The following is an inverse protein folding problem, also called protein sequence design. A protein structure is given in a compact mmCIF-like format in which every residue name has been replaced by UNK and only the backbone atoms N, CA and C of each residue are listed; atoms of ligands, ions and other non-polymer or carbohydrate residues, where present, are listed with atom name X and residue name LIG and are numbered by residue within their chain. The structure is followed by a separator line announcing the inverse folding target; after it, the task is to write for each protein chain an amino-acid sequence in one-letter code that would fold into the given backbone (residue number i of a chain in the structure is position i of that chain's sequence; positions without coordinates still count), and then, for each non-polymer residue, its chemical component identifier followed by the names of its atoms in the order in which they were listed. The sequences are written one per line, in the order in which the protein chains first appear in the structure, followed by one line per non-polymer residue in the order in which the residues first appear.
data_IF_184745746746
#
_entry.id   IF_184745746746
#
_cell.length_a   1.000
_cell.length_b   1.000
_cell.length_c   1.000
_cell.angle_alpha   90.00
_cell.angle_beta   90.00
_cell.angle_gamma   90.00
#
_symmetry.space_group_name_H-M   'P 1'
#
loop_
_entity.id
_entity.type
_entity.pdbx_description
1 polymer ?
#
# COMPACT_ATOMS: atom_id res chain seq x y z
N UNK A 1 -0.63 0.91 16.43
CA UNK A 1 0.05 -0.18 15.53
C UNK A 1 0.20 0.00 13.98
N UNK A 2 0.97 -0.51 13.82
CA UNK A 2 1.93 -0.17 12.23
C UNK A 2 1.58 -0.86 11.01
N UNK A 3 0.91 -0.67 9.79
CA UNK A 3 1.10 -1.32 9.11
C UNK A 3 2.10 -1.67 7.64
N UNK A 4 2.59 -2.13 6.98
CA UNK A 4 3.12 -2.14 6.27
C UNK A 4 2.39 -3.11 4.62
N UNK A 5 1.45 -1.83 4.48
CA UNK A 5 0.39 -2.44 3.41
C UNK A 5 0.92 -1.93 2.10
N UNK A 6 -0.10 -2.08 0.95
CA UNK A 6 -1.12 -1.29 -0.50
C UNK A 6 -2.08 -0.64 0.06
N UNK A 7 -3.05 -0.50 -1.07
CA UNK A 7 -4.15 0.32 -1.19
C UNK A 7 -5.20 -0.36 -0.69
N UNK A 8 -5.42 -1.57 -1.45
CA UNK A 8 -7.20 -2.17 -1.18
C UNK A 8 -7.10 -3.21 0.10
N UNK A 9 -6.66 -4.13 0.38
CA UNK A 9 -6.88 -5.28 1.02
C UNK A 9 -7.30 -5.16 2.26
N UNK A 10 -6.10 -4.14 2.99
CA UNK A 10 -6.64 -3.79 4.17
C UNK A 10 -7.77 -2.61 4.42
N UNK A 11 -8.27 -1.78 3.26
CA UNK A 11 -9.62 -1.08 3.50
C UNK A 11 -10.09 -0.71 4.57
N UNK A 12 -11.08 -2.08 4.82
CA UNK A 12 -11.86 -1.60 5.41
C UNK A 12 -11.08 -2.19 7.05
N UNK A 13 -10.60 -2.81 7.18
CA UNK A 13 -10.36 -3.21 8.63
C UNK A 13 -9.44 -1.46 9.23
N UNK A 14 -8.51 -1.33 8.08
CA UNK A 14 -8.17 -0.03 8.47
C UNK A 14 -9.27 1.65 8.58
N UNK A 15 -10.55 1.35 7.99
CA UNK A 15 -11.14 2.38 8.39
C UNK A 15 -11.93 2.10 9.71
N UNK A 16 -12.09 0.70 10.32
CA UNK A 16 -12.42 0.20 11.65
C UNK A 16 -11.55 1.04 12.53
N UNK A 17 -10.49 0.22 12.87
CA UNK A 17 -9.26 0.39 13.46
C UNK A 17 -8.90 2.01 13.52
N UNK A 18 -8.75 2.55 12.15
CA UNK A 18 -8.72 4.27 12.89
C UNK A 18 -9.71 5.31 13.24
N UNK A 19 -10.44 4.57 13.50
CA UNK A 19 -11.66 5.01 14.69
C UNK A 19 -11.48 4.48 15.89
N UNK A 20 -10.71 3.38 16.21
CA UNK A 20 -10.54 2.92 17.70
C UNK A 20 -9.11 2.97 17.98
N UNK A 21 -8.48 2.90 17.32
CA UNK A 21 -6.64 2.81 17.51
C UNK A 21 -5.84 4.35 17.15
N UNK A 22 -4.82 4.78 17.17
CA UNK A 22 -4.01 5.12 16.70
C UNK A 22 -3.28 4.18 15.29
N UNK A 23 -3.36 4.18 14.15
CA UNK A 23 -2.64 3.96 12.96
C UNK A 23 -2.04 4.28 12.70
N UNK A 24 -0.87 4.07 11.29
CA UNK A 24 0.19 4.48 10.83
C UNK A 24 0.40 3.15 9.93
N UNK A 25 0.08 3.90 8.79
CA UNK A 25 0.45 2.67 7.07
C UNK A 25 2.07 2.91 6.71
N UNK A 26 2.94 2.27 6.17
CA UNK A 26 3.54 2.50 5.55
C UNK A 26 3.51 1.75 4.36
N UNK A 27 3.12 2.47 3.11
CA UNK A 27 2.97 2.63 1.47
C UNK A 27 4.36 2.41 0.77
N UNK A 28 4.17 1.68 0.24
CA UNK A 28 5.39 1.27 -1.17
C UNK A 28 4.97 2.34 -2.30
N UNK A 29 5.58 3.23 -3.09
CA UNK A 29 5.88 4.21 -3.95
C UNK A 29 6.42 3.57 -5.35
N UNK A 30 6.49 2.30 -4.87
CA UNK A 30 7.23 1.79 -6.48
C UNK A 30 5.82 0.84 -7.15
N UNK A 31 5.04 1.05 -7.54
CA UNK A 31 3.49 0.58 -8.28
C UNK A 31 3.40 1.01 -9.64
N UNK A 32 3.24 0.30 -10.35
CA UNK A 32 3.38 0.91 -11.73
C UNK A 32 2.13 0.31 -12.44
N UNK A 33 0.85 -0.16 -11.93
CA UNK A 33 -0.14 -0.24 -12.39
C UNK A 33 -1.88 1.18 -12.29
N UNK A 34 -2.53 0.87 -12.90
CA UNK A 34 -3.74 1.68 -13.06
C UNK A 34 -3.32 3.31 -13.42
N UNK A 35 -4.54 4.48 -12.57
CA UNK A 35 -3.78 5.62 -12.96
C UNK A 35 -2.54 5.82 -13.04
N UNK A 36 -1.68 5.47 -12.06
CA UNK A 36 -0.49 5.67 -11.47
C UNK A 36 -0.04 5.50 -12.66
N UNK A 37 0.03 4.28 -13.29
CA UNK A 37 0.81 4.02 -14.31
C UNK A 37 0.74 5.04 -15.41
N UNK A 38 -0.65 5.60 -15.94
CA UNK A 38 -0.64 7.21 -16.74
C UNK A 38 0.44 8.10 -16.82
N UNK A 39 0.52 8.10 -14.93
CA UNK A 39 0.84 9.69 -14.44
C UNK A 39 1.99 9.58 -14.91
N UNK A 40 2.71 8.37 -14.23
CA UNK A 40 4.09 7.66 -14.57
C UNK A 40 5.08 7.34 -15.91
N UNK A 41 3.87 7.55 -17.01
CA UNK A 41 4.26 7.92 -18.39
C UNK A 41 4.59 9.14 -19.06
N UNK A 42 4.01 9.78 -18.14
CA UNK A 42 4.03 11.75 -18.69
C UNK A 42 4.82 12.03 -17.67
N UNK A 43 4.77 12.00 -16.51
CA UNK A 43 6.15 12.49 -15.46
C UNK A 43 6.92 11.45 -14.66
N UNK A 44 8.18 12.48 -14.36
CA UNK A 44 8.97 11.30 -13.33
C UNK A 44 8.50 11.55 -11.77
N UNK A 45 7.74 10.55 -11.49
CA UNK A 45 7.01 10.90 -10.31
C UNK A 45 7.06 9.60 -9.02
N UNK A 46 6.41 9.56 -8.39
CA UNK A 46 6.62 7.59 -7.51
C UNK A 46 5.39 7.87 -7.59
N UNK A 47 5.22 5.97 -7.30
CA UNK A 47 3.99 5.95 -6.98
C UNK A 47 3.07 6.38 -5.94
N UNK A 48 2.11 7.15 -6.08
CA UNK A 48 0.94 7.73 -5.22
C UNK A 48 -0.65 7.34 -5.07
N UNK A 49 -0.88 6.07 -6.11
CA UNK A 49 -2.17 5.54 -6.03
C UNK A 49 -2.40 4.58 -4.90
N UNK A 50 -1.63 4.16 -4.47
CA UNK A 50 -1.82 3.31 -3.05
C UNK A 50 -1.80 4.33 -1.60
N UNK A 51 -0.82 5.30 -1.31
CA UNK A 51 -1.09 6.18 -0.54
C UNK A 51 -1.93 7.33 -0.58
N UNK A 52 -2.66 7.75 -1.96
CA UNK A 52 -3.83 8.26 -1.91
C UNK A 52 -4.99 7.57 -1.33
N UNK A 53 -5.13 6.20 -1.82
CA UNK A 53 -6.10 5.03 -1.31
C UNK A 53 -6.56 5.04 -0.20
N UNK A 54 -4.94 5.49 0.51
CA UNK A 54 -4.77 4.27 1.97
C UNK A 54 -5.40 6.33 2.75
N UNK A 55 -5.08 7.26 2.30
CA UNK A 55 -5.69 8.49 2.97
C UNK A 55 -6.82 8.80 2.88
N UNK A 56 -7.33 8.17 1.75
CA UNK A 56 -8.89 8.79 1.83
C UNK A 56 -9.73 7.32 2.21
N UNK A 57 -8.89 6.07 2.82
CA UNK A 57 -9.75 5.32 3.67
C UNK A 57 -9.31 5.71 5.22
N UNK A 58 -8.92 6.26 5.35
CA UNK A 58 -8.65 6.87 7.09
C UNK A 58 -9.43 8.39 7.44
N UNK A 59 -9.77 9.30 5.96
CA UNK A 59 -10.40 10.19 6.00
C UNK A 59 -11.63 10.33 6.98
N UNK A 60 -11.83 11.10 8.08
CA UNK A 60 -13.38 11.74 9.37
C UNK A 60 -14.16 12.04 8.14
N UNK A 61 -14.90 10.83 7.73
CA UNK A 61 -15.88 11.07 6.91
C UNK A 61 -17.28 11.16 7.84
N UNK A 62 -16.99 11.36 9.44
CA UNK A 62 -18.55 12.14 10.31
C UNK A 62 -19.09 13.12 9.66
N UNK A 63 -18.06 14.41 9.22
CA UNK A 63 -17.91 15.37 8.62
C UNK A 63 -18.34 15.56 7.43
N UNK A 64 -19.34 16.19 7.04
CA UNK A 64 -20.33 16.34 5.53
C UNK A 64 -19.45 16.73 4.93
N UNK A 65 -18.26 18.21 5.29
CA UNK A 65 -17.29 18.41 4.30
C UNK A 65 -15.91 17.90 3.99
N UNK A 66 -15.70 16.73 4.93
CA UNK A 66 -15.14 15.11 4.83
C UNK A 66 -15.67 14.47 3.45
N UNK A 67 -16.66 14.09 4.15
CA UNK A 67 -17.72 13.18 3.10
C UNK A 67 -17.53 13.99 1.52
N UNK A 68 -17.69 14.77 1.39
CA UNK A 68 -17.96 15.42 -0.03
C UNK A 68 -16.45 15.69 -0.86
N UNK A 69 -15.70 16.09 -0.34
CA UNK A 69 -14.41 16.07 -0.36
C UNK A 69 -13.19 14.92 -0.72
N UNK A 70 -13.94 14.23 0.05
CA UNK A 70 -13.43 12.44 -0.32
C UNK A 70 -14.10 11.97 -1.89
N UNK A 71 -15.44 12.20 -1.40
CA UNK A 71 -16.09 11.90 -2.97
C UNK A 71 -15.79 13.00 -4.26
N UNK A 72 -15.04 13.65 -4.27
CA UNK A 72 -14.50 14.28 -5.35
C UNK A 72 -13.49 13.68 -5.33
N UNK A 73 -12.30 13.17 -4.36
CA UNK A 73 -11.06 12.83 -4.83
C UNK A 73 -10.89 11.38 -5.22
N UNK A 74 -12.10 10.35 -4.71
CA UNK A 74 -12.38 8.98 -5.09
C UNK A 74 -12.88 8.82 -6.60
N UNK A 75 -13.42 10.20 -6.94
CA UNK A 75 -13.44 10.13 -8.32
C UNK A 75 -12.90 9.84 -9.65
N UNK A 76 -13.44 9.23 -10.40
CA UNK A 76 -12.52 8.41 -11.94
C UNK A 76 -12.96 8.74 -12.71
N UNK A 77 -12.11 9.50 -13.39
CA UNK A 77 -12.88 10.18 -15.39
C UNK A 77 -13.75 8.95 -16.07
N UNK A 78 -14.35 9.29 -16.90
CA UNK A 78 -14.73 7.93 -17.81
C UNK A 78 -13.98 7.48 -18.49
N UNK A 79 -14.29 6.04 -18.92
CA UNK A 79 -13.57 5.36 -19.71
C UNK A 79 -13.56 6.11 -20.95
N UNK A 80 -14.48 6.96 -21.56
CA UNK A 80 -14.61 7.26 -22.85
C UNK A 80 -13.78 8.76 -23.21
N UNK A 81 -12.87 8.53 -23.91
CA UNK A 81 -11.26 9.28 -24.24
C UNK A 81 -12.34 11.34 -24.11
N UNK A 82 -13.13 10.96 -24.56
CA UNK A 82 -13.83 12.92 -25.17
C UNK A 82 -14.69 13.18 -23.95
N UNK A 83 -15.25 12.37 -23.31
CA UNK A 83 -15.95 12.36 -22.13
C UNK A 83 -15.08 12.84 -20.69
N UNK A 84 -14.10 11.78 -20.79
CA UNK A 84 -12.78 12.00 -19.63
C UNK A 84 -12.49 13.08 -19.68
N UNK A 85 -12.06 13.49 -21.16
CA UNK A 85 -11.54 15.17 -21.45
C UNK A 85 -12.37 16.42 -20.74
N UNK A 86 -13.42 16.16 -21.20
CA UNK A 86 -14.73 17.20 -20.66
C UNK A 86 -14.87 17.21 -19.10
N UNK A 87 -15.15 15.91 -19.17
CA UNK A 87 -15.08 15.95 -17.11
C UNK A 87 -14.35 16.18 -16.30
N UNK A 88 -12.62 16.19 -17.00
CA UNK A 88 -11.76 17.05 -16.50
C UNK A 88 -11.81 18.51 -16.15
N UNK A 89 -11.63 18.95 -17.72
CA UNK A 89 -12.22 20.29 -17.66
C UNK A 89 -12.94 20.96 -16.87
N UNK A 90 -14.53 20.45 -16.35
CA UNK A 90 -15.49 20.96 -15.70
C UNK A 90 -15.04 20.75 -13.78
N UNK A 91 -13.87 19.58 -13.79
CA UNK A 91 -13.42 19.63 -12.43
C UNK A 91 -12.13 20.90 -12.32
N UNK A 92 -11.10 21.28 -13.19
CA UNK A 92 -10.47 22.45 -13.27
C UNK A 92 -11.28 23.39 -13.78
N UNK A 93 -12.73 23.70 -13.99
CA UNK A 93 -13.26 25.25 -13.78
C UNK A 93 -14.57 25.22 -12.66
N UNK A 94 -14.39 24.19 -11.42
CA UNK A 94 -14.94 23.84 -10.88
C UNK A 94 -16.55 23.68 -10.89
N UNK A 95 -16.80 23.38 -12.12
CA UNK A 95 -18.95 23.42 -12.61
C UNK A 95 -18.82 21.95 -12.40
N UNK A 96 -17.91 20.56 -12.45
CA UNK A 96 -18.81 19.43 -11.84
C UNK A 96 -19.49 19.33 -10.91
N UNK A 97 -20.60 18.41 -11.14
CA UNK A 97 -21.85 18.30 -9.85
C UNK A 97 -20.87 18.44 -8.55
N UNK A 98 -20.24 17.58 -8.05
CA UNK A 98 -19.35 16.92 -7.24
C UNK A 98 -18.44 18.51 -6.82
N UNK A 99 -17.89 19.08 -8.08
CA UNK A 99 -17.36 20.28 -7.10
C UNK A 99 -18.33 21.30 -6.46
N UNK A 100 -19.38 21.85 -7.38
CA UNK A 100 -20.50 22.36 -6.77
C UNK A 100 -20.71 22.05 -5.04
N UNK A 101 -20.55 21.24 -4.53
CA UNK A 101 -20.87 20.62 -3.72
C UNK A 101 -20.18 20.77 -2.32
N UNK A 102 -18.87 21.16 -2.92
CA UNK A 102 -17.56 21.66 -1.72
C UNK A 102 -17.34 22.72 -0.93
N UNK A 103 -17.21 22.92 -0.15
CA UNK A 103 -16.72 24.48 0.46
C UNK A 103 -15.46 25.35 -0.44
N UNK A 104 -15.89 26.43 -0.48
CA UNK A 104 -15.37 27.18 -1.19
C UNK A 104 -13.59 27.20 -1.39
N UNK A 105 -13.20 26.82 0.09
CA UNK A 105 -11.90 26.57 0.15
C UNK A 105 -11.27 25.44 -0.36
N UNK A 106 -11.75 24.25 -0.50
CA UNK A 106 -11.80 22.77 -0.91
C UNK A 106 -11.80 22.48 -2.31
N UNK A 107 -13.02 23.43 -2.97
CA UNK A 107 -13.23 23.66 -4.14
C UNK A 107 -12.21 24.39 -4.85
N UNK A 108 -11.89 26.30 -4.17
CA UNK A 108 -10.20 26.62 -4.86
C UNK A 108 -9.24 25.66 -4.83
N UNK A 109 -8.78 24.90 -3.85
CA UNK A 109 -7.63 24.33 -3.81
C UNK A 109 -7.70 23.13 -4.60
N UNK A 110 -9.03 22.21 -4.84
CA UNK A 110 -8.85 20.70 -6.37
C UNK A 110 -9.05 22.04 -7.68
N UNK A 111 -9.39 23.10 -7.95
CA UNK A 111 -9.19 23.80 -9.44
C UNK A 111 -7.38 23.77 -9.70
N UNK A 112 -7.13 25.02 -8.22
CA UNK A 112 -5.65 25.10 -8.26
C UNK A 112 -4.58 24.15 -8.66
N UNK A 113 -5.00 23.29 -7.86
CA UNK A 113 -4.50 21.47 -8.37
C UNK A 113 -4.59 20.79 -9.44
N UNK A 114 -5.65 21.11 -9.76
CA UNK A 114 -6.00 20.51 -11.32
C UNK A 114 -5.25 21.03 -12.36
N UNK A 115 -5.27 22.45 -12.51
CA UNK A 115 -5.20 23.70 -13.59
C UNK A 115 -3.16 23.35 -13.38
N UNK A 116 -2.88 23.18 -12.34
CA UNK A 116 -1.25 23.05 -12.23
C UNK A 116 -0.87 21.83 -12.40
N UNK A 117 -1.23 20.67 -12.24
CA UNK A 117 -1.14 19.49 -12.85
C UNK A 117 -1.47 19.50 -14.56
N UNK A 118 -2.11 20.02 -14.86
CA UNK A 118 -2.19 20.16 -16.26
C UNK A 118 -1.78 20.48 -17.40
N UNK A 119 -1.02 22.03 -16.82
CA UNK A 119 -0.06 22.62 -17.49
C UNK A 119 1.24 21.48 -17.99
N UNK A 120 1.23 20.61 -16.99
CA UNK A 120 2.19 19.66 -16.81
C UNK A 120 2.32 18.29 -17.64
N UNK A 121 0.54 17.81 -17.86
CA UNK A 121 0.32 16.63 -18.77
C UNK A 121 0.97 16.87 -20.35
N UNK A 122 1.76 15.88 -20.73
CA UNK A 122 1.74 15.72 -22.05
C UNK A 122 0.68 15.52 -23.06
N UNK A 123 0.43 16.20 -24.09
CA UNK A 123 -0.44 15.24 -25.11
C UNK A 123 -0.75 14.14 -25.13
N UNK A 124 0.11 13.53 -24.96
CA UNK A 124 0.18 11.78 -24.54
C UNK A 124 -0.49 11.26 -23.36
N UNK A 125 -0.91 12.11 -22.95
CA UNK A 125 -1.83 11.58 -21.01
C UNK A 125 -2.98 10.92 -21.15
N UNK A 126 -3.37 10.03 -21.04
CA UNK A 126 -4.51 9.53 -20.91
C UNK A 126 -5.63 9.76 -19.83
N UNK A 127 -6.99 10.18 -20.85
CA UNK A 127 -7.52 10.95 -18.88
C UNK A 127 -8.84 9.80 -18.77
N UNK A 128 -8.73 8.41 -19.30
CA UNK A 128 -9.68 7.71 -19.37
C UNK A 128 -9.29 6.87 -18.33
N UNK A 129 -10.13 6.76 -17.03
CA UNK A 129 -10.15 6.14 -15.49
C UNK A 129 -9.32 6.87 -14.86
N UNK A 130 -8.64 8.04 -15.39
CA UNK A 130 -7.68 8.76 -14.24
C UNK A 130 -8.31 9.44 -12.91
N UNK A 131 -8.20 8.84 -11.87
CA UNK A 131 -8.31 9.03 -10.55
C UNK A 131 -7.58 10.81 -10.64
N UNK A 132 -8.72 11.73 -9.92
CA UNK A 132 -8.89 12.99 -9.26
C UNK A 132 -7.81 13.19 -8.20
N UNK A 133 -8.44 12.18 -7.49
CA UNK A 133 -7.13 12.01 -6.19
C UNK A 133 -5.61 12.13 -6.56
N UNK A 134 -5.20 10.94 -7.83
CA UNK A 134 -3.99 10.87 -7.51
C UNK A 134 -3.42 12.07 -8.96
N UNK A 135 -3.83 13.22 -9.62
CA UNK A 135 -3.74 14.31 -10.20
C UNK A 135 -3.81 15.03 -9.37
N UNK A 136 -4.70 15.38 -8.11
CA UNK A 136 -3.85 16.39 -6.81
C UNK A 136 -3.04 16.31 -6.10
N UNK A 137 -2.99 14.70 -6.01
CA UNK A 137 -1.62 14.37 -5.13
C UNK A 137 -0.49 14.72 -5.96
N UNK A 138 -0.83 14.61 -7.27
CA UNK A 138 0.88 14.70 -8.10
C UNK A 138 0.96 16.50 -7.91
N UNK A 139 -0.30 17.20 -8.13
CA UNK A 139 0.25 18.71 -7.98
C UNK A 139 0.60 18.94 -6.52
N UNK A 140 -0.13 18.58 -5.57
CA UNK A 140 0.85 18.95 -4.43
C UNK A 140 2.11 18.50 -4.52
N UNK A 141 2.58 17.33 -4.73
CA UNK A 141 4.36 17.05 -4.87
C UNK A 141 4.81 17.94 -5.83
N UNK A 142 4.42 18.37 -6.60
CA UNK A 142 5.58 19.31 -7.66
C UNK A 142 5.10 20.68 -6.77
N UNK A 143 3.85 20.98 -6.23
CA UNK A 143 4.09 22.49 -5.40
C UNK A 143 4.80 22.34 -4.40
N UNK A 144 5.35 21.27 -3.79
CA UNK A 144 6.21 21.06 -2.00
C UNK A 144 7.19 20.36 -2.95
N UNK A 145 8.16 21.15 -3.75
CA UNK A 145 9.52 20.85 -4.22
C UNK A 145 9.39 19.43 -4.20
N UNK A 146 8.85 18.31 -5.21
CA UNK A 146 8.96 16.95 -5.57
C UNK A 146 8.81 16.36 -4.38
N UNK A 147 8.31 16.55 -3.40
CA UNK A 147 7.97 15.69 -2.20
C UNK A 147 6.98 14.92 -1.37
N UNK A 148 7.04 13.80 -1.94
CA UNK A 148 5.90 12.89 -1.67
C UNK A 148 5.26 13.08 -0.34
N UNK A 149 5.82 12.95 0.85
CA UNK A 149 5.68 12.72 2.48
C UNK A 149 5.12 14.20 2.70
N UNK A 150 5.18 15.42 2.46
CA UNK A 150 4.68 16.29 2.64
C UNK A 150 3.32 16.64 1.70
N UNK A 151 3.69 16.57 0.81
CA UNK A 151 1.99 15.95 -0.17
C UNK A 151 0.97 15.35 0.71
N UNK A 152 1.53 13.94 0.80
CA UNK A 152 0.90 13.25 1.95
C UNK A 152 0.16 13.28 3.13
N UNK A 153 1.05 13.87 3.63
CA UNK A 153 0.58 14.71 5.28
C UNK A 153 -0.97 15.91 4.42
N UNK A 154 -0.40 17.00 3.79
CA UNK A 154 -1.25 18.05 3.42
C UNK A 154 -2.59 17.10 3.05
N UNK A 155 -2.65 15.91 2.35
CA UNK A 155 -3.42 15.81 1.82
C UNK A 155 -4.33 15.11 3.18
N UNK A 156 -3.98 14.46 4.09
CA UNK A 156 -4.30 13.85 5.40
C UNK A 156 -4.75 14.56 6.50
N UNK A 157 -4.30 16.10 6.20
CA UNK A 157 -5.04 16.57 7.37
C UNK A 157 -6.32 17.77 6.31
N UNK A 158 -5.92 17.46 5.00
CA UNK A 158 -7.38 18.39 4.61
C UNK A 158 -8.87 16.95 4.75
N UNK A 159 -8.12 16.09 4.52
CA UNK A 159 -9.42 14.96 4.72
C UNK A 159 -9.94 14.28 6.13
N UNK A 160 -8.81 15.15 7.58
CA UNK A 160 -9.08 14.75 8.84
C UNK A 160 -8.36 14.00 9.00
N UNK A 161 -7.30 12.71 8.63
CA UNK A 161 -7.42 11.47 8.51
C UNK A 161 -6.90 11.16 9.53
N UNK A 162 -7.96 10.04 10.23
CA UNK A 162 -7.47 9.65 11.54
C UNK A 162 -6.67 8.19 11.51
N UNK A 163 -5.65 8.84 11.24
CA UNK A 163 -3.93 7.52 11.49
C UNK A 163 -2.94 8.24 10.50
N UNK A 164 -1.91 7.92 10.55
CA UNK A 164 -0.72 8.36 9.84
C UNK A 164 -0.31 7.23 8.48
N UNK A 165 -0.32 8.25 7.19
CA UNK A 165 0.61 7.77 6.29
C UNK A 165 1.92 8.06 5.80
N UNK A 166 2.85 6.95 5.70
CA UNK A 166 3.87 7.38 5.08
C UNK A 166 4.45 6.79 3.45
N UNK A 167 5.01 6.97 2.67
CA UNK A 167 5.54 6.71 2.01
C UNK A 167 6.84 6.14 2.96
N UNK A 168 7.35 4.77 2.17
CA UNK A 168 8.43 4.05 2.56
C UNK A 168 9.68 5.03 2.11
N UNK A 169 9.62 5.35 0.56
CA UNK A 169 10.63 6.11 0.04
C UNK A 169 10.42 7.12 -1.08
N UNK A 170 11.00 8.13 -1.32
CA UNK A 170 10.70 9.09 -2.33
C UNK A 170 11.29 9.18 -2.94
N UNK A 171 12.19 7.68 -3.23
CA UNK A 171 13.01 7.81 -4.11
C UNK A 171 12.05 7.33 -5.91
N UNK A 172 12.45 7.75 -6.82
CA UNK A 172 11.78 6.84 -8.27
C UNK A 172 12.69 5.55 -8.88
N UNK A 173 11.64 4.38 -8.46
CA UNK A 173 12.32 3.20 -8.69
C UNK A 173 10.83 2.46 -9.23
N UNK A 174 11.41 1.26 -9.99
CA UNK A 174 10.38 0.04 -10.18
C UNK A 174 10.83 -1.38 -9.52
N UNK A 175 9.63 -1.54 -8.94
CA UNK A 175 9.94 -3.19 -8.88
C UNK A 175 10.23 -4.05 -10.26
N UNK A 176 11.15 -4.69 -9.92
CA UNK A 176 11.54 -6.27 -10.94
C UNK A 176 10.94 -7.45 -10.02
N UNK A 177 10.80 -8.51 -10.83
CA UNK A 177 10.43 -9.82 -10.36
C UNK A 177 11.42 -10.90 -11.17
N UNK A 178 12.32 -11.75 -10.59
CA UNK A 178 12.63 -13.30 -11.62
C UNK A 178 11.94 -14.15 -10.83
N UNK A 179 11.58 -14.72 -11.89
CA UNK A 179 10.86 -15.90 -11.87
C UNK A 179 11.90 -17.37 -11.68
N UNK A 180 11.24 -18.24 -11.23
CA UNK A 180 12.11 -19.63 -10.87
C UNK A 180 12.45 -19.90 -12.13
N UNK A 181 11.65 -19.79 -13.57
CA UNK A 181 12.23 -20.28 -14.87
C UNK A 181 13.28 -19.67 -15.61
N UNK A 182 14.10 -18.37 -14.93
CA UNK A 182 15.04 -17.70 -14.95
C UNK A 182 14.47 -16.18 -15.97
N UNK A 183 13.09 -15.99 -16.17
CA UNK A 183 12.54 -14.90 -16.67
C UNK A 183 12.28 -13.45 -15.82
N UNK A 184 12.39 -12.32 -16.02
CA UNK A 184 12.30 -11.45 -15.23
C UNK A 184 11.74 -10.33 -15.76
N UNK A 185 10.81 -9.92 -14.94
CA UNK A 185 9.01 -9.15 -15.29
C UNK A 185 9.73 -7.73 -14.68
N UNK A 186 9.86 -6.56 -15.17
CA UNK A 186 10.05 -5.30 -14.58
C UNK A 186 8.39 -4.53 -14.69
N UNK A 187 7.67 -4.08 -14.03
CA UNK A 187 6.53 -3.14 -13.68
C UNK A 187 5.75 -4.05 -12.81
N UNK A 188 5.62 -3.75 -11.82
CA UNK A 188 4.25 -4.00 -10.53
C UNK A 188 2.95 -5.01 -11.59
N UNK A 189 2.63 -4.12 -12.24
CA UNK A 189 0.86 -4.21 -13.24
C UNK A 189 1.38 -5.83 -13.85
N UNK A 190 2.59 -6.13 -14.48
CA UNK A 190 2.90 -7.11 -15.04
C UNK A 190 2.42 -8.52 -14.53
N UNK A 191 3.00 -8.41 -13.24
CA UNK A 191 3.17 -9.67 -12.21
C UNK A 191 2.18 -9.73 -11.16
N UNK A 192 1.14 -9.23 -11.67
CA UNK A 192 0.21 -8.99 -10.18
C UNK A 192 -1.06 -9.88 -10.66
N UNK A 193 -1.06 -10.26 -11.59
CA UNK A 193 -2.22 -11.26 -12.43
C UNK A 193 -3.61 -10.07 -11.99
N UNK A 194 -4.09 -8.38 -12.16
CA UNK A 194 -4.90 -7.65 -12.64
C UNK A 194 -5.24 -7.34 -13.65
N UNK A 195 -4.22 -7.56 -14.79
CA UNK A 195 -4.46 -7.51 -15.78
C UNK A 195 -5.06 -9.10 -16.60
N UNK A 196 -5.18 -9.51 -16.20
CA UNK A 196 -5.79 -11.05 -16.31
C UNK A 196 -4.80 -12.17 -17.16
N UNK A 197 -3.44 -11.58 -16.66
CA UNK A 197 -2.11 -12.12 -17.51
C UNK A 197 -1.90 -13.01 -15.48
N UNK A 198 -1.56 -14.70 -15.94
CA UNK A 198 -1.15 -15.21 -14.84
C UNK A 198 -0.06 -15.45 -15.01
N UNK A 199 0.97 -15.29 -13.62
CA UNK A 199 2.60 -15.29 -13.86
C UNK A 199 2.85 -16.65 -14.30
N UNK A 200 3.42 -16.90 -15.07
CA UNK A 200 3.40 -18.19 -15.88
C UNK A 200 4.73 -19.25 -14.37
N UNK A 201 5.13 -18.92 -13.47
CA UNK A 201 6.44 -19.49 -12.62
C UNK A 201 6.18 -18.71 -11.53
N UNK A 202 6.95 -19.50 -10.32
CA UNK A 202 6.87 -18.83 -9.15
C UNK A 202 7.40 -17.34 -9.28
N UNK A 203 7.43 -16.39 -8.53
CA UNK A 203 8.60 -15.72 -8.18
C UNK A 203 9.66 -15.68 -6.82
N UNK A 204 11.01 -16.12 -7.71
CA UNK A 204 12.22 -16.27 -7.15
C UNK A 204 12.75 -15.35 -6.34
N UNK A 205 12.82 -13.96 -6.58
CA UNK A 205 13.38 -12.88 -6.54
C UNK A 205 12.85 -11.59 -7.07
N UNK A 206 13.16 -10.52 -5.95
CA UNK A 206 12.36 -9.26 -6.09
C UNK A 206 13.03 -8.25 -5.35
N UNK A 207 13.40 -7.10 -6.62
CA UNK A 207 14.74 -5.53 -6.47
C UNK A 207 13.66 -4.73 -6.99
N UNK A 208 14.42 -3.40 -6.45
CA UNK A 208 14.37 -2.01 -7.21
C UNK A 208 14.94 -1.95 -8.27
N UNK A 209 14.84 -0.94 -9.57
CA UNK A 209 15.07 -0.87 -10.53
C UNK A 209 15.38 0.74 -10.96
N UNK A 210 16.02 1.20 -11.68
CA UNK A 210 15.60 2.97 -11.93
C UNK A 210 14.70 2.87 -12.90
N UNK A 211 14.55 2.32 -13.79
CA UNK A 211 14.13 2.25 -15.16
C UNK A 211 13.82 0.93 -15.85
N UNK A 212 13.25 1.27 -17.32
CA UNK A 212 12.74 -0.29 -17.93
C UNK A 212 13.82 -0.87 -18.38
N UNK A 213 14.93 -0.18 -18.72
CA UNK A 213 16.53 -1.29 -18.72
C UNK A 213 17.05 -2.39 -17.64
N UNK A 214 16.10 -2.00 -16.59
CA UNK A 214 16.36 -3.38 -15.46
C UNK A 214 17.81 -2.65 -14.49
N UNK A 215 18.35 -1.37 -14.62
CA UNK A 215 19.50 -1.04 -13.87
C UNK A 215 19.34 -0.62 -12.35
N UNK A 216 19.58 -1.97 -11.75
CA UNK A 216 19.12 -1.96 -10.15
C UNK A 216 20.04 -0.87 -9.54
N UNK A 217 18.28 -0.20 -8.81
CA UNK A 217 19.10 0.61 -7.88
C UNK A 217 18.97 0.36 -6.42
N UNK A 218 19.04 1.01 -5.41
CA UNK A 218 19.31 0.80 -3.84
C UNK A 218 18.66 2.37 -3.51
N UNK A 219 17.49 2.35 -2.64
CA UNK A 219 16.73 3.07 -2.19
C UNK A 219 16.67 3.57 -1.17
N UNK A 220 16.64 4.58 -0.13
CA UNK A 220 16.86 4.56 1.20
C UNK A 220 15.45 5.08 1.82
N UNK A 221 14.67 4.41 3.29
CA UNK A 221 13.51 4.85 3.49
C UNK A 221 13.51 6.23 4.10
N UNK A 222 12.03 7.11 3.79
CA UNK A 222 11.75 8.21 4.14
C UNK A 222 12.27 8.40 5.95
N UNK A 223 12.61 8.91 6.69
CA UNK A 223 12.87 9.40 7.70
C UNK A 223 11.77 9.50 8.92
N UNK A 224 10.82 10.05 8.05
CA UNK A 224 9.48 9.75 8.90
C UNK A 224 8.93 8.20 9.12
N UNK A 225 9.07 7.39 8.12
CA UNK A 225 8.62 6.00 8.10
C UNK A 225 9.48 5.27 9.00
N UNK A 226 10.40 5.16 9.27
CA UNK A 226 12.06 5.22 9.99
C UNK A 226 11.74 5.21 11.41
N UNK A 227 11.08 6.44 12.10
CA UNK A 227 10.70 7.01 12.93
C UNK A 227 9.23 6.60 13.45
N UNK A 228 8.45 6.10 12.34
CA UNK A 228 7.40 5.71 12.52
C UNK A 228 7.15 3.75 13.46
N UNK A 229 8.17 3.53 12.83
CA UNK A 229 8.50 1.92 12.96
C UNK A 229 8.64 1.85 14.50
N UNK A 230 9.97 2.34 14.93
CA UNK A 230 10.93 2.96 16.07
C UNK A 230 9.87 2.92 17.06
N UNK A 231 8.79 3.82 16.59
CA UNK A 231 7.34 4.25 17.81
C UNK A 231 6.48 2.83 17.80
N UNK A 232 6.48 2.12 16.97
CA UNK A 232 5.09 1.06 16.71
C UNK A 232 4.88 0.44 17.91
N UNK A 233 3.53 0.23 18.42
CA UNK A 233 3.05 -0.52 19.59
C UNK A 233 2.87 -2.20 19.06
N UNK A 234 2.78 -2.24 17.62
CA UNK A 234 2.92 -3.83 17.16
C UNK A 234 3.00 -3.52 15.63
N UNK A 235 3.82 -4.23 14.76
CA UNK A 235 4.23 -4.23 13.37
C UNK A 235 3.17 -5.27 12.81
N UNK A 236 2.82 -4.97 12.35
CA UNK A 236 2.25 -5.34 10.89
C UNK A 236 2.69 -5.65 9.36
N UNK A 237 2.69 -7.46 9.00
CA UNK A 237 2.68 -7.42 7.57
C UNK A 237 1.24 -8.03 7.58
N UNK A 238 0.46 -7.21 6.95
CA UNK A 238 -0.72 -7.62 6.53
C UNK A 238 -1.36 -8.45 5.54
N UNK A 239 -2.29 -8.71 5.16
CA UNK A 239 -3.48 -9.05 3.98
C UNK A 239 -3.13 -7.91 2.92
N UNK A 240 -2.90 -8.59 1.81
CA UNK A 240 -2.66 -8.23 0.41
C UNK A 240 -1.83 -8.55 -0.74
N UNK A 241 -1.50 -7.67 -1.42
CA UNK A 241 -0.32 -8.58 -2.70
C UNK A 241 0.99 -8.67 -2.11
N UNK A 242 1.45 -10.02 -2.11
CA UNK A 242 2.64 -10.07 -0.81
C UNK A 242 4.02 -9.69 -1.54
N UNK A 243 4.43 -9.80 -2.98
CA UNK A 243 5.22 -8.97 -3.69
C UNK A 243 4.82 -7.70 -3.88
N UNK A 244 3.79 -6.99 -4.07
CA UNK A 244 4.13 -6.27 -4.67
C UNK A 244 3.80 -4.51 -3.76
N UNK A 245 3.05 -5.20 -2.41
CA UNK A 245 2.53 -4.63 -1.46
C UNK A 245 3.54 -5.01 -0.20
N UNK A 246 3.77 -5.73 0.46
CA UNK A 246 4.34 -6.18 1.73
C UNK A 246 6.02 -6.03 1.47
N UNK A 247 6.14 -7.06 0.42
CA UNK A 247 7.74 -7.38 0.18
C UNK A 247 8.69 -6.38 -0.56
N UNK A 248 7.64 -5.53 -1.50
CA UNK A 248 8.38 -3.98 -1.78
C UNK A 248 8.07 -2.71 -0.67
N UNK A 249 7.93 -2.97 0.07
CA UNK A 249 8.11 -1.84 1.52
C UNK A 249 9.33 -2.24 2.06
N UNK A 250 9.87 -3.87 1.99
CA UNK A 250 11.25 -4.50 2.67
C UNK A 250 12.44 -4.41 2.35
N UNK A 251 12.40 -3.53 0.84
CA UNK A 251 13.57 -3.83 0.10
C UNK A 251 13.61 -2.48 0.01
N UNK A 252 14.09 -1.72 1.07
CA UNK A 252 13.98 -0.31 1.14
C UNK A 252 14.91 -0.27 2.52
N UNK A 253 16.30 0.46 1.88
CA UNK A 253 17.18 0.69 2.88
C UNK A 253 17.12 1.41 3.72
N UNK A 254 17.65 0.86 5.66
CA UNK A 254 16.58 0.98 7.12
C UNK A 254 15.91 0.58 7.29
N UNK A 255 14.89 0.36 6.72
CA UNK A 255 13.55 -0.31 6.82
C UNK A 255 13.52 -1.89 8.08
N UNK A 256 14.51 -2.74 6.82
CA UNK A 256 14.76 -4.09 7.63
C UNK A 256 15.35 -3.86 9.29
N UNK A 257 16.49 -3.00 9.60
CA UNK A 257 17.54 -1.90 10.60
C UNK A 257 16.52 -1.89 11.61
N UNK A 258 14.98 -1.01 11.00
CA UNK A 258 14.45 -0.08 12.21
C UNK A 258 13.53 -1.19 12.61
N UNK A 259 13.20 -2.50 11.82
CA UNK A 259 11.86 -3.17 12.59
C UNK A 259 13.45 -4.23 13.22
N UNK A 260 14.53 -4.64 13.32
CA UNK A 260 14.91 -5.07 14.00
C UNK A 260 14.72 -4.89 15.27
N UNK A 261 15.25 -3.82 15.11
CA UNK A 261 15.71 -2.53 16.49
C UNK A 261 14.01 -2.28 17.62
N UNK A 262 13.07 -2.18 16.90
CA UNK A 262 11.74 -2.13 17.20
C UNK A 262 11.33 -3.13 18.33
N UNK A 263 10.99 -2.23 19.60
CA UNK A 263 10.62 -3.43 20.66
C UNK A 263 9.26 -4.02 20.79
N UNK A 264 8.75 -4.19 20.11
CA UNK A 264 7.22 -4.58 19.34
C UNK A 264 6.99 -5.95 18.90
N UNK A 265 5.50 -6.75 19.11
CA UNK A 265 4.79 -7.57 18.25
C UNK A 265 5.28 -7.29 16.54
N UNK A 266 5.87 -8.13 16.45
CA UNK A 266 5.90 -8.42 14.56
C UNK A 266 4.80 -9.51 14.27
N UNK A 267 3.63 -8.87 13.56
CA UNK A 267 2.75 -10.33 13.23
C UNK A 267 2.58 -10.07 11.91
N UNK A 268 2.76 -11.06 11.20
CA UNK A 268 2.79 -11.79 10.02
C UNK A 268 0.95 -12.86 9.52
N UNK A 269 0.46 -11.61 9.04
CA UNK A 269 -0.91 -12.39 8.29
C UNK A 269 -1.22 -12.60 6.68
N UNK A 270 -0.34 -14.24 6.58
CA UNK A 270 -1.28 -14.10 5.59
C UNK A 270 -2.26 -14.37 4.78
N UNK A 271 -2.25 -14.47 3.62
CA UNK A 271 -3.60 -13.96 2.27
C UNK A 271 -4.33 -15.22 2.98
N UNK A 272 -5.80 -15.43 3.13
CA UNK A 272 -6.80 -16.46 3.54
C UNK A 272 -7.02 -17.40 1.83
N UNK A 273 -6.58 -16.33 1.16
CA UNK A 273 -7.43 -16.63 0.09
C UNK A 273 -6.37 -16.54 -1.42
N UNK A 274 -6.38 -16.59 -2.47
CA UNK A 274 -5.74 -17.12 -3.48
C UNK A 274 -4.95 -15.51 -3.97
N UNK A 275 -3.78 -15.73 -3.74
CA UNK A 275 -2.70 -14.39 -4.18
C UNK A 275 -2.14 -14.70 -5.77
N UNK A 276 -2.56 -13.70 -6.63
CA UNK A 276 -1.60 -14.75 -7.78
C UNK A 276 -0.26 -14.15 -7.86
N UNK A 277 -0.12 -13.53 -6.85
CA UNK A 277 1.99 -12.92 -6.82
C UNK A 277 2.31 -14.75 -5.88
N UNK A 278 1.29 -14.91 -5.58
CA UNK A 278 2.01 -16.03 -4.73
C UNK A 278 1.87 -17.60 -5.09
N UNK A 279 1.49 -17.39 -6.55
CA UNK A 279 1.76 -18.98 -7.18
C UNK A 279 2.79 -19.87 -6.73
N UNK A 280 2.43 -21.01 -6.58
CA UNK A 280 3.67 -21.97 -5.88
C UNK A 280 4.33 -21.63 -4.65
N UNK A 281 3.80 -20.46 -3.90
CA UNK A 281 4.71 -20.10 -2.82
C UNK A 281 3.61 -21.16 -1.68
N UNK A 282 4.32 -21.60 -0.54
CA UNK A 282 3.93 -22.20 0.81
C UNK A 282 3.90 -21.03 1.58
N UNK A 283 3.29 -21.21 2.78
CA UNK A 283 3.39 -20.29 3.87
C UNK A 283 5.02 -20.25 4.73
N UNK A 284 5.73 -21.30 4.49
CA UNK A 284 7.01 -21.48 5.36
C UNK A 284 8.04 -20.58 3.40
N UNK A 285 7.74 -20.91 2.59
CA UNK A 285 8.49 -19.76 1.63
C UNK A 285 8.37 -18.39 1.47
N UNK A 286 6.66 -18.03 2.10
CA UNK A 286 6.42 -16.65 2.35
C UNK A 286 7.67 -15.69 3.28
N UNK A 287 7.34 -16.92 4.59
CA UNK A 287 7.86 -16.38 5.64
C UNK A 287 9.83 -15.81 5.70
N UNK A 288 10.08 -17.31 4.99
CA UNK A 288 11.61 -17.31 4.79
C UNK A 288 11.64 -16.32 3.46
N UNK A 289 10.98 -15.43 2.36
CA UNK A 289 11.19 -14.47 1.59
C UNK A 289 10.96 -13.10 2.37
N UNK A 290 10.23 -13.15 3.96
CA UNK A 290 10.38 -12.14 4.54
C UNK A 290 11.39 -11.81 5.40
N UNK A 291 11.92 -13.15 5.72
CA UNK A 291 13.43 -12.79 6.57
C UNK A 291 14.45 -12.72 5.94
N UNK A 292 14.37 -13.14 4.70
CA UNK A 292 15.48 -12.87 3.30
C UNK A 292 15.42 -11.29 3.71
N UNK A 293 14.67 -10.48 2.85
CA UNK A 293 14.10 -9.64 2.77
C UNK A 293 14.38 -7.94 3.92
N UNK A 294 13.95 -8.63 4.91
CA UNK A 294 14.39 -7.62 7.01
C UNK A 294 15.70 -7.91 6.75
N UNK A 295 16.48 -9.25 6.81
CA UNK A 295 18.14 -9.29 6.82
C UNK A 295 18.89 -9.18 5.95
N UNK A 296 18.45 -8.66 4.65
CA UNK A 296 19.36 -7.90 3.53
C UNK A 296 19.79 -6.56 4.69
N UNK A 297 19.43 -5.79 5.25
CA UNK A 297 19.85 -4.84 5.88
C UNK A 297 19.82 -4.94 7.21
N UNK A 298 19.61 -5.87 8.18
CA UNK A 298 19.86 -6.65 9.27
C UNK A 298 20.71 -8.02 8.98
N UNK A 299 21.61 -8.62 8.82
CA UNK A 299 22.54 -9.67 8.48
C UNK A 299 22.70 -10.09 9.73
N UNK A 300 22.33 -11.44 10.32
CA UNK A 300 22.25 -12.36 11.36
C UNK A 300 21.95 -12.07 12.46
N UNK A 301 19.93 -11.32 12.08
CA UNK A 301 18.91 -11.12 12.88
C UNK A 301 18.19 -12.31 13.10
N UNK A 302 17.84 -12.44 14.49
CA UNK A 302 17.16 -13.64 14.63
C UNK A 302 15.32 -13.60 14.13
N UNK A 303 14.92 -14.99 13.52
CA UNK A 303 13.80 -14.54 13.01
C UNK A 303 12.87 -14.19 13.90
N UNK A 304 12.78 -14.44 15.17
CA UNK A 304 11.12 -13.95 16.50
C UNK A 304 11.74 -12.49 16.50
N UNK A 305 12.62 -11.88 15.90
CA UNK A 305 13.21 -10.49 16.14
C UNK A 305 12.31 -9.73 14.45
N UNK A 306 12.27 -10.48 13.82
CA UNK A 306 11.56 -9.58 12.59
C UNK A 306 10.65 -10.38 12.13
N UNK A 307 9.77 -11.63 12.68
CA UNK A 307 8.59 -12.11 12.26
C UNK A 307 8.08 -12.69 13.58
N UNK A 308 7.63 -12.53 15.11
CA UNK A 308 7.33 -13.13 15.93
C UNK A 308 6.21 -14.01 15.94
N UNK A 309 5.35 -13.58 15.21
CA UNK A 309 3.90 -14.58 15.15
C UNK A 309 3.43 -14.43 13.86
N UNK A 310 2.84 -15.80 13.37
CA UNK A 310 1.84 -15.67 12.01
C UNK A 310 0.38 -15.59 12.88
N UNK A 311 -0.57 -14.69 12.24
CA UNK A 311 -1.84 -14.69 12.65
C UNK A 311 -2.73 -15.32 11.28
N UNK A 312 -2.98 -16.44 12.08
CA UNK A 312 -3.83 -17.63 10.84
C UNK A 312 -5.21 -17.80 11.17
N UNK A 313 -6.28 -17.87 10.58
CA UNK A 313 -7.65 -18.70 10.95
C UNK A 313 -7.24 -20.03 10.44
N UNK A 314 -7.01 -21.45 10.86
CA UNK A 314 -7.22 -22.50 10.22
C UNK A 314 -8.80 -23.15 10.70
N UNK A 315 -9.55 -22.48 11.16
CA UNK A 315 -10.79 -23.16 11.02
C UNK A 315 -12.15 -22.84 9.88
N UNK A 316 -11.61 -21.78 9.45
CA UNK A 316 -12.32 -20.87 8.25
C UNK A 316 -11.97 -21.04 6.82
N UNK A 317 -10.27 -21.55 6.24
CA UNK A 317 -9.56 -21.01 5.71
C UNK A 317 -8.49 -22.21 5.68
N UNK A 318 -8.06 -22.74 4.14
CA UNK A 318 -6.49 -23.38 3.96
C UNK A 318 -5.13 -22.34 3.52
N UNK A 319 -4.64 -22.68 4.12
CA UNK A 319 -3.04 -21.87 3.51
C UNK A 319 -1.84 -23.19 2.55
N UNK A 320 -1.27 -22.24 1.52
CA UNK A 320 -1.08 -23.28 0.72
C UNK A 320 0.34 -23.92 1.89
N UNK A 321 0.31 -25.42 1.62
CA UNK A 321 1.51 -26.12 2.35
C UNK A 321 1.05 -26.52 3.93
N UNK A 322 -0.02 -26.02 4.48
CA UNK A 322 -0.47 -26.37 5.71
C UNK A 322 0.33 -25.35 6.34
N UNK A 323 0.08 -25.52 7.79
CA UNK A 323 1.03 -24.53 9.01
C UNK A 323 1.66 -25.61 9.17
N UNK A 324 2.91 -24.87 8.63
CA UNK A 324 4.38 -25.72 9.25
C UNK A 324 4.85 -25.48 10.47
N UNK A 325 4.13 -26.19 11.70
CA UNK A 325 4.43 -26.13 13.31
C UNK A 325 5.86 -26.05 13.33
N UNK A 326 6.65 -27.18 13.34
CA UNK A 326 7.85 -27.71 13.50
C UNK A 326 8.98 -26.70 13.17
N UNK A 327 8.80 -25.92 11.72
CA UNK A 327 9.76 -25.27 11.14
C UNK A 327 9.35 -23.89 11.84
N UNK A 328 8.34 -23.58 12.48
CA UNK A 328 7.86 -22.47 13.12
C UNK A 328 8.71 -22.36 14.74
N UNK A 329 7.95 -23.72 14.98
CA UNK A 329 8.81 -23.32 16.40
C UNK A 329 10.23 -23.57 16.14
N UNK A 330 10.95 -23.76 15.64
CA UNK A 330 12.95 -24.36 15.34
C UNK A 330 12.92 -22.88 15.06
N UNK A 331 12.29 -21.92 14.54
CA UNK A 331 12.52 -20.84 14.28
C UNK A 331 12.37 -19.15 15.41
N UNK A 332 11.18 -20.01 16.18
CA UNK A 332 10.76 -19.28 17.57
C UNK A 332 9.98 -18.25 16.90
N UNK A 333 8.66 -19.03 16.14
CA UNK A 333 7.53 -17.69 15.38
C UNK A 333 6.69 -18.21 15.86
N UNK A 334 5.98 -17.71 16.99
CA UNK A 334 4.93 -17.97 17.33
C UNK A 334 3.24 -17.82 15.97
N UNK A 335 2.41 -19.16 17.08
CA UNK A 335 0.98 -19.10 15.69
C UNK A 335 -0.02 -18.54 16.85
N UNK A 336 -0.60 -17.71 16.04
CA UNK A 336 -2.00 -17.22 16.58
C UNK A 336 -3.22 -17.63 15.93
N UNK A 337 -3.72 -18.49 16.47
CA UNK A 337 -4.95 -19.07 15.43
C UNK A 337 -6.01 -18.86 15.95
N UNK A 338 -6.77 -17.61 15.17
CA UNK A 338 -7.77 -16.62 15.40
C UNK A 338 -9.42 -16.96 14.37
N UNK A 339 -10.18 -16.76 14.49
CA UNK A 339 -11.35 -16.68 13.33
C UNK A 339 -11.42 -15.57 13.23
N UNK A 340 -11.00 -15.18 12.07
CA UNK A 340 -11.13 -13.74 11.40
C UNK A 340 -11.69 -13.64 9.85
N UNK A 341 -11.59 -14.84 9.42
CA UNK A 341 -12.91 -14.81 8.01
C UNK A 341 -13.54 -15.08 8.19
N UNK A 342 -14.65 -14.71 7.26
CA UNK A 342 -16.08 -14.92 7.55
C UNK A 342 -15.91 -16.07 6.54
N UNK A 343 -17.23 -17.31 7.60
CA UNK A 343 -17.14 -18.64 7.43
C UNK A 343 -18.38 -18.96 6.12
N UNK A 344 -18.89 -18.09 6.13
CA UNK A 344 -20.40 -18.23 4.99
C UNK A 344 -19.65 -17.51 3.58
N UNK A 345 -18.40 -16.64 3.64
CA UNK A 345 -17.72 -16.72 2.07
C UNK A 345 -16.22 -16.23 2.58
N UNK A 346 -15.75 -17.57 2.18
CA UNK A 346 -14.39 -17.30 2.52
C UNK A 346 -13.56 -16.92 0.98
N UNK A 347 -12.60 -16.47 0.74
CA UNK A 347 -11.89 -15.80 1.66
C UNK A 347 -11.93 -14.50 2.22
N UNK A 348 -13.18 -14.20 2.29
CA UNK A 348 -13.52 -12.35 2.67
C UNK A 348 -13.35 -12.16 4.14
N UNK A 349 -12.66 -11.06 4.71
CA UNK A 349 -11.98 -10.62 6.29
C UNK A 349 -13.15 -9.61 5.97
N UNK A 350 -14.24 -10.11 7.10
CA UNK A 350 -14.56 -7.93 7.41
C UNK A 350 -13.79 -7.58 8.60
N UNK A 351 -13.80 -6.48 8.05
CA UNK A 351 -12.56 -5.63 8.35
C UNK A 351 -13.07 -5.39 9.93
N UNK A 352 -14.12 -5.55 10.67
CA UNK A 352 -14.79 -5.80 12.04
C UNK A 352 -13.68 -6.94 13.08
N UNK A 353 -13.19 -8.49 12.21
CA UNK A 353 -13.43 -9.12 12.69
C UNK A 353 -12.02 -8.97 13.07
N UNK A 354 -11.37 -8.70 11.63
CA UNK A 354 -9.91 -8.88 11.81
C UNK A 354 -9.31 -7.74 12.69
N UNK A 355 -9.65 -6.62 12.71
CA UNK A 355 -9.96 -5.30 14.01
C UNK A 355 -9.61 -5.50 15.16
N UNK A 356 -10.88 -6.58 15.58
CA UNK A 356 -11.05 -6.51 17.21
C UNK A 356 -9.59 -7.81 17.10
N UNK A 357 -9.16 -8.80 16.22
CA UNK A 357 -7.84 -9.89 16.57
C UNK A 357 -6.46 -9.31 17.00
N UNK A 358 -6.72 -8.12 16.06
CA UNK A 358 -5.08 -6.75 16.60
C UNK A 358 -5.39 -6.14 17.54
N UNK A 359 -6.33 -5.61 18.25
CA UNK A 359 -6.59 -5.00 19.09
C UNK A 359 -6.47 -5.89 20.54
N UNK A 360 -6.99 -6.99 20.79
CA UNK A 360 -6.51 -8.09 21.25
C UNK A 360 -4.80 -8.53 21.24
N UNK A 361 -4.41 -8.14 20.33
CA UNK A 361 -2.53 -8.47 20.30
C UNK A 361 -2.19 -7.43 20.49
N UNK A 362 -2.63 -6.21 20.67
CA UNK A 362 -1.79 -5.12 21.34
C UNK A 362 -2.33 -4.33 22.49
N UNK A 363 -3.28 -5.53 22.83
CA UNK A 363 -3.08 -4.97 24.73
C UNK A 363 -2.57 -6.08 25.26
N UNK A 364 -2.44 -7.26 24.25
CA UNK A 364 -1.96 -8.29 25.50
C UNK A 364 -0.41 -8.55 26.07
N UNK A 365 0.34 -7.60 25.62
CA UNK A 365 1.91 -7.19 25.95
C UNK A 365 2.22 -5.64 26.48
N UNK A 366 1.21 -4.92 27.06
CA UNK A 366 0.96 -3.62 27.84
C UNK A 366 1.49 -3.51 28.97
#
# INVERSE_FOLDING_TARGET
MLFFSGGTALKETARVLARRVNTTHIITTFDSGGSTAALREVMDIPAMGDIRSRILALADTSSDRVRRLVSALEFRLPQDPSAAISVFRDYVQGRHPRMLLLADEDRLWLMRGLAAVEDRLSAKFRFEDASVGNLVLAAEYFALGNRLQPAAQKMCALVQARGAVHAVSEDLAHLAVRLENGKTIIGQHRFTGKTGRVVPSPIADIWLVRDRAGRQVSVQAEPSALGAISRAALLCYPVGSFFSSIAANLLVGGVGRAVAAAQCPKVFIPNPGADPELRGHTLVSQVEFLLRLLRADSPGERAENLVGHILVDTENTHYSGGIPREWLEKNRIGILDRPFVNPTDPPFIPGEKLAKVLEELAISKG
#
